data_IF_037988956962
#
_entry.id   IF_037988956962
#
_cell.length_a   1.000
_cell.length_b   1.000
_cell.length_c   1.000
_cell.angle_alpha   90.00
_cell.angle_beta   90.00
_cell.angle_gamma   90.00
#
_symmetry.space_group_name_H-M   'P 1'
#
loop_
_entity.id
_entity.type
_entity.pdbx_description
1 polymer ?
#
# COMPACT_ATOMS: atom_id res chain seq x y z
N UNK A 1 4.00 -12.54 -10.64
CA UNK A 1 4.86 -11.04 -9.90
C UNK A 1 6.12 -11.20 -9.20
N UNK A 2 6.78 -10.50 -9.24
CA UNK A 2 8.33 -10.74 -8.76
C UNK A 2 8.25 -9.06 -8.53
N UNK A 3 8.35 -8.32 -6.75
CA UNK A 3 8.48 -6.90 -6.60
C UNK A 3 9.39 -6.63 -6.75
N UNK A 4 10.05 -5.26 -7.47
CA UNK A 4 11.67 -4.74 -7.39
C UNK A 4 12.14 -5.00 -6.59
N UNK A 5 13.03 -5.83 -6.38
CA UNK A 5 13.66 -5.85 -4.76
C UNK A 5 15.43 -5.31 -5.07
N UNK A 6 15.49 -4.96 -6.08
CA UNK A 6 16.91 -4.13 -6.19
C UNK A 6 17.10 -2.92 -5.23
N UNK A 7 16.01 -2.33 -5.41
CA UNK A 7 16.59 -0.98 -4.56
C UNK A 7 16.35 -1.00 -2.77
N UNK A 8 15.59 -2.08 -2.40
CA UNK A 8 15.71 -2.55 -0.80
C UNK A 8 16.66 -3.44 -0.53
N UNK A 9 17.62 -4.14 -1.79
CA UNK A 9 19.17 -5.16 -1.66
C UNK A 9 20.12 -3.86 -2.09
N UNK A 10 19.89 -3.05 -2.68
CA UNK A 10 21.33 -2.15 -3.07
C UNK A 10 21.14 -0.94 -2.45
N UNK A 11 19.87 -0.35 -1.90
CA UNK A 11 20.18 1.59 -1.40
C UNK A 11 19.64 1.09 -0.50
N UNK A 12 19.07 0.54 0.34
CA UNK A 12 18.65 0.01 1.61
C UNK A 12 19.30 -0.92 2.40
N UNK A 13 19.96 -1.81 2.57
CA UNK A 13 20.74 -2.68 2.26
C UNK A 13 20.08 -3.85 3.35
N UNK A 14 18.95 -3.83 3.02
CA UNK A 14 18.11 -5.05 3.11
C UNK A 14 18.73 -6.38 2.39
N UNK A 15 18.45 -7.41 3.79
CA UNK A 15 19.03 -8.84 3.08
C UNK A 15 17.70 -9.76 3.02
N UNK A 16 17.61 -10.65 1.98
CA UNK A 16 16.08 -11.88 1.83
C UNK A 16 16.80 -12.74 2.62
N UNK A 17 15.95 -13.18 3.58
CA UNK A 17 16.12 -14.67 4.62
C UNK A 17 15.80 -15.74 4.11
N UNK A 18 16.32 -16.86 3.53
CA UNK A 18 15.58 -18.05 2.94
C UNK A 18 14.67 -18.74 3.90
N UNK A 19 13.70 -18.62 3.16
CA UNK A 19 12.54 -19.36 4.27
C UNK A 19 12.12 -20.50 3.04
N UNK A 20 12.42 -21.75 3.70
CA UNK A 20 12.18 -22.59 3.09
C UNK A 20 11.09 -22.77 2.69
N UNK A 21 10.30 -22.82 1.04
CA UNK A 21 9.30 -23.24 0.52
C UNK A 21 8.24 -23.91 1.17
N UNK A 22 7.06 -23.48 1.76
CA UNK A 22 6.06 -24.22 2.67
C UNK A 22 4.96 -24.15 1.66
N UNK A 23 4.20 -25.28 1.70
CA UNK A 23 2.86 -25.43 0.77
C UNK A 23 1.69 -25.26 1.62
N UNK A 24 0.70 -23.75 1.62
CA UNK A 24 -0.18 -23.69 2.10
C UNK A 24 -1.05 -24.98 2.52
N UNK A 25 -1.52 -24.91 3.78
CA UNK A 25 -2.52 -25.78 4.27
C UNK A 25 -3.96 -25.17 3.71
N UNK A 26 -5.06 -25.45 3.65
CA UNK A 26 -5.99 -25.76 3.40
C UNK A 26 -6.66 -24.47 4.14
N UNK A 27 -6.16 -24.68 5.59
CA UNK A 27 -6.75 -23.52 6.27
C UNK A 27 -6.38 -22.37 6.27
N UNK A 28 -4.61 -22.24 6.18
CA UNK A 28 -3.91 -21.16 5.88
C UNK A 28 -4.86 -20.51 4.29
N UNK A 29 -5.00 -21.29 3.58
CA UNK A 29 -5.85 -20.80 2.31
C UNK A 29 -7.52 -20.26 2.93
N UNK A 30 -7.83 -20.29 3.32
CA UNK A 30 -9.38 -20.21 4.18
C UNK A 30 -9.67 -18.90 4.84
N UNK A 31 -8.07 -18.71 5.09
CA UNK A 31 -8.48 -17.45 5.99
C UNK A 31 -7.30 -16.44 4.71
N UNK A 32 -6.88 -16.82 4.34
CA UNK A 32 -5.50 -16.11 3.02
C UNK A 32 -6.20 -14.22 3.03
N UNK A 33 -5.89 -13.15 3.71
CA UNK A 33 -6.22 -12.11 3.56
C UNK A 33 -5.45 -11.13 2.24
N UNK A 34 -4.66 -11.74 2.07
CA UNK A 34 -4.03 -11.38 0.85
C UNK A 34 -4.93 -11.56 -0.58
N UNK A 35 -5.79 -12.50 -0.50
CA UNK A 35 -6.33 -12.48 -1.83
C UNK A 35 -7.86 -10.82 -1.86
N UNK A 36 -7.89 -10.78 -1.18
CA UNK A 36 -8.48 -9.23 -0.72
C UNK A 36 -7.93 -7.96 -1.24
N UNK A 37 -6.69 -7.99 -1.47
CA UNK A 37 -5.95 -7.13 -2.31
C UNK A 37 -5.84 -7.18 -3.64
N UNK A 38 -6.33 -6.40 -4.33
CA UNK A 38 -6.31 -5.91 -6.04
C UNK A 38 -5.31 -4.93 -6.23
N UNK A 39 -4.56 -5.30 -7.04
CA UNK A 39 -3.57 -4.47 -7.75
C UNK A 39 -4.37 -2.86 -8.34
N UNK A 40 -3.26 -1.97 -8.12
CA UNK A 40 -3.79 -0.49 -8.83
C UNK A 40 -2.70 -0.14 -9.21
N UNK A 41 -2.32 -0.76 -10.76
CA UNK A 41 -1.03 -0.53 -11.24
C UNK A 41 -0.53 0.68 -12.07
N UNK A 42 -1.99 2.13 -11.74
CA UNK A 42 -1.35 3.27 -11.94
C UNK A 42 -0.76 3.78 -11.09
N UNK A 43 -0.29 3.72 -9.62
CA UNK A 43 0.42 4.31 -8.63
C UNK A 43 1.29 2.78 -8.13
N UNK A 44 1.44 1.73 -8.82
CA UNK A 44 2.26 0.98 -8.94
C UNK A 44 2.01 -0.12 -7.41
N UNK A 45 0.92 -0.12 -6.72
CA UNK A 45 0.28 -1.05 -6.07
C UNK A 45 0.15 -2.42 -6.58
N UNK A 46 0.87 -3.06 -5.74
CA UNK A 46 1.44 -4.61 -6.25
C UNK A 46 1.76 -5.78 -5.13
N UNK A 47 0.55 -6.84 -5.17
CA UNK A 47 0.23 -7.41 -4.03
C UNK A 47 -0.07 -8.80 -4.43
N UNK A 48 1.52 -10.13 -3.07
CA UNK A 48 1.17 -10.77 -3.45
C UNK A 48 -0.44 -11.42 -2.96
N UNK A 49 -0.63 -12.84 -3.46
CA UNK A 49 -2.06 -13.06 -3.73
C UNK A 49 -1.88 -14.49 -2.84
N UNK A 50 -0.82 -14.67 -2.30
CA UNK A 50 -0.53 -16.39 -1.31
C UNK A 50 0.15 -16.15 -0.26
N UNK A 51 0.05 -16.64 0.71
CA UNK A 51 0.74 -16.39 2.22
C UNK A 51 2.57 -17.09 1.85
N UNK A 52 2.49 -17.93 1.36
CA UNK A 52 3.67 -18.97 0.85
C UNK A 52 4.85 -17.78 -0.13
N UNK A 53 3.83 -16.55 -0.49
CA UNK A 53 4.85 -15.75 -1.41
C UNK A 53 5.61 -14.48 -0.45
N UNK A 54 5.48 -14.40 0.50
CA UNK A 54 5.64 -13.77 1.93
C UNK A 54 7.23 -14.05 1.70
N UNK A 55 8.18 -13.08 1.57
CA UNK A 55 9.31 -12.46 1.32
C UNK A 55 9.92 -11.74 2.68
N UNK A 56 10.85 -13.10 3.31
CA UNK A 56 11.30 -11.96 4.74
C UNK A 56 12.25 -11.72 4.14
N UNK A 57 12.79 -10.11 4.93
CA UNK A 57 13.90 -9.19 4.87
C UNK A 57 14.42 -8.59 6.35
N UNK A 58 15.53 -8.19 5.99
CA UNK A 58 16.08 -7.24 7.51
C UNK A 58 16.83 -6.53 7.06
N UNK A 59 16.97 -5.52 8.04
CA UNK A 59 18.15 -4.55 8.26
C UNK A 59 18.99 -4.93 8.81
N UNK A 60 18.89 -6.19 9.27
CA UNK A 60 20.16 -6.34 10.20
C UNK A 60 19.99 -6.42 12.12
N UNK A 61 18.99 -5.66 12.06
CA UNK A 61 18.05 -4.98 13.83
C UNK A 61 16.80 -6.01 13.80
N UNK A 62 15.86 -5.69 12.76
CA UNK A 62 14.57 -6.30 12.44
C UNK A 62 14.39 -7.06 11.22
N UNK A 63 13.11 -7.75 11.20
CA UNK A 63 13.20 -7.93 10.42
C UNK A 63 11.08 -8.24 9.96
N UNK A 64 10.97 -8.33 8.52
CA UNK A 64 9.83 -7.69 8.22
C UNK A 64 9.38 -9.02 7.40
N UNK A 65 8.26 -8.92 6.99
CA UNK A 65 7.41 -9.82 5.42
C UNK A 65 7.05 -8.93 4.56
N UNK A 66 7.51 -9.01 3.71
CA UNK A 66 7.16 -8.46 2.86
C UNK A 66 5.89 -8.77 2.11
N UNK A 67 4.86 -8.16 1.72
CA UNK A 67 3.51 -8.88 0.38
C UNK A 67 2.91 -7.66 -0.47
N UNK A 68 4.06 -6.85 -0.56
CA UNK A 68 3.59 -5.85 -1.26
C UNK A 68 4.06 -4.27 -1.64
N UNK A 69 3.89 -3.52 -2.94
CA UNK A 69 4.60 -2.62 -2.69
C UNK A 69 4.05 -0.98 -3.62
N UNK A 70 4.04 -0.25 -3.84
CA UNK A 70 3.57 0.82 -4.31
C UNK A 70 4.45 2.16 -4.54
N UNK A 71 3.79 2.91 -5.14
CA UNK A 71 4.97 3.94 -6.01
C UNK A 71 5.92 4.66 -4.56
N UNK A 72 5.51 4.86 -3.40
CA UNK A 72 6.32 4.78 -2.33
C UNK A 72 6.83 3.91 -1.39
N UNK A 73 6.81 2.73 -2.14
CA UNK A 73 7.39 1.96 -1.31
C UNK A 73 7.05 0.55 -1.21
N UNK A 74 7.34 -0.17 -0.26
CA UNK A 74 7.48 -1.54 0.14
C UNK A 74 6.75 -1.77 1.61
N UNK A 75 5.67 -2.43 1.27
CA UNK A 75 4.67 -2.71 2.52
C UNK A 75 5.09 -4.41 3.53
N UNK A 76 5.39 -3.96 4.31
CA UNK A 76 5.84 -5.22 5.26
C UNK A 76 4.84 -5.33 6.47
N UNK A 77 4.91 -7.03 6.79
CA UNK A 77 4.42 -6.84 8.58
C UNK A 77 5.90 -7.11 9.44
N UNK A 78 5.67 -6.38 10.60
CA UNK A 78 6.80 -6.09 11.53
C UNK A 78 6.47 -7.52 12.50
N UNK A 79 7.11 -7.97 13.40
CA UNK A 79 7.42 -8.90 14.19
C UNK A 79 5.93 -9.00 15.42
N UNK A 80 5.30 -7.68 15.43
CA UNK A 80 4.39 -7.30 15.97
C UNK A 80 2.72 -7.59 15.10
N UNK A 81 2.67 -7.45 14.55
CA UNK A 81 1.84 -7.93 13.15
C UNK A 81 1.34 -6.70 12.03
N UNK A 82 1.78 -5.37 13.25
CA UNK A 82 1.82 -4.35 12.36
C UNK A 82 2.33 -4.05 10.96
N UNK A 83 1.16 -3.64 10.18
CA UNK A 83 1.54 -2.85 8.56
C UNK A 83 2.85 -1.34 8.85
N UNK A 84 3.44 -1.96 7.83
CA UNK A 84 4.56 -0.53 7.64
C UNK A 84 4.88 -0.73 6.55
N UNK A 85 5.09 1.06 5.64
CA UNK A 85 6.04 1.03 4.59
C UNK A 85 7.32 1.04 4.64
N UNK A 86 8.45 0.49 4.01
CA UNK A 86 9.57 1.11 4.06
C UNK A 86 9.51 1.79 2.54
N UNK A 87 10.05 2.75 3.44
CA UNK A 87 9.64 4.18 1.89
C UNK A 87 10.72 4.16 1.17
N UNK A 88 11.01 4.21 -0.04
CA UNK A 88 11.89 4.74 -1.60
C UNK A 88 11.94 6.07 -0.55
N UNK A 89 12.97 7.01 -1.88
CA UNK A 89 13.42 8.17 -1.58
C UNK A 89 12.32 9.20 -1.78
N UNK A 90 11.23 8.53 -3.06
CA UNK A 90 10.24 9.66 -3.07
C UNK A 90 9.33 10.03 -1.62
N UNK A 91 8.60 8.73 -1.08
CA UNK A 91 8.28 8.35 0.64
C UNK A 91 9.23 9.43 1.05
N UNK A 92 10.32 9.16 1.26
CA UNK A 92 11.70 9.62 2.43
C UNK A 92 11.53 11.48 2.14
N UNK A 93 11.09 11.86 0.77
CA UNK A 93 11.29 13.36 0.67
C UNK A 93 9.47 13.42 1.01
N UNK A 94 8.75 12.94 1.60
CA UNK A 94 7.34 13.20 1.64
C UNK A 94 7.41 12.93 3.53
N UNK A 95 7.87 12.02 3.85
CA UNK A 95 7.96 11.37 5.27
C UNK A 95 8.64 12.13 6.01
N UNK A 96 10.13 12.57 5.51
CA UNK A 96 11.13 12.78 6.30
C UNK A 96 11.78 11.37 6.91
N UNK A 97 11.00 10.30 6.78
CA UNK A 97 10.97 9.08 7.34
C UNK A 97 11.19 7.53 6.80
N UNK A 98 12.10 6.60 7.08
CA UNK A 98 12.58 5.25 6.05
C UNK A 98 11.45 4.33 5.96
N UNK A 99 10.87 4.21 7.85
CA UNK A 99 9.88 3.12 8.02
C UNK A 99 8.72 3.89 8.03
N UNK A 100 7.43 3.79 7.93
CA UNK A 100 6.20 4.73 8.49
C UNK A 100 4.77 3.49 8.93
N UNK A 101 3.90 4.32 9.70
CA UNK A 101 3.31 3.16 10.25
C UNK A 101 1.72 3.32 8.69
N UNK A 102 1.36 2.29 8.66
CA UNK A 102 -0.17 1.97 7.92
C UNK A 102 -1.23 1.32 8.32
N UNK A 103 -1.19 0.58 9.04
CA UNK A 103 -2.08 0.01 10.11
C UNK A 103 -1.48 -0.86 11.27
N UNK A 104 -2.33 -0.96 12.35
CA UNK A 104 -2.19 -2.24 13.29
C UNK A 104 -2.37 -3.45 13.18
N UNK A 105 -2.78 -3.93 11.30
CA UNK A 105 -2.76 -5.16 11.28
C UNK A 105 -3.22 -5.11 9.71
N UNK A 106 -2.99 -6.53 9.36
CA UNK A 106 -3.35 -6.70 7.90
C UNK A 106 -4.34 -6.79 7.79
N UNK A 107 -5.41 -7.30 8.45
CA UNK A 107 -7.14 -6.86 8.62
C UNK A 107 -7.07 -5.67 8.31
N UNK A 108 -6.60 -4.79 8.86
CA UNK A 108 -7.48 -3.45 9.04
C UNK A 108 -6.33 -2.39 7.91
N UNK A 109 -5.15 -3.19 7.15
CA UNK A 109 -4.52 -2.29 5.69
C UNK A 109 -5.33 -2.94 4.41
N UNK A 110 -6.06 -4.08 4.97
CA UNK A 110 -6.48 -4.64 3.52
C UNK A 110 -8.14 -4.10 3.83
N UNK A 111 -8.81 -4.10 4.92
CA UNK A 111 -9.92 -3.04 5.29
C UNK A 111 -9.52 -1.77 4.66
N UNK A 112 -8.25 -0.87 4.95
CA UNK A 112 -8.58 0.60 4.75
C UNK A 112 -8.14 0.63 3.42
N UNK A 113 -7.17 -0.35 2.63
CA UNK A 113 -6.93 -0.23 0.98
C UNK A 113 -8.22 -0.89 0.38
N UNK A 114 -9.20 -1.30 0.77
CA UNK A 114 -10.61 -1.91 0.03
C UNK A 114 -11.43 -0.05 0.49
N UNK A 115 -11.48 0.29 1.22
CA UNK A 115 -11.99 1.81 1.66
C UNK A 115 -11.39 2.91 0.51
N UNK A 116 -10.09 3.08 0.21
CA UNK A 116 -9.24 3.62 -0.83
C UNK A 116 -9.90 3.58 -2.23
N UNK A 117 -9.82 1.95 -2.43
CA UNK A 117 -10.50 1.40 -3.82
C UNK A 117 -11.82 1.91 -3.84
N UNK A 118 -12.68 2.07 -3.01
CA UNK A 118 -13.85 2.32 -3.22
C UNK A 118 -14.00 4.09 -3.28
N UNK A 119 -13.16 4.55 -2.63
CA UNK A 119 -13.38 6.31 -2.84
C UNK A 119 -12.35 6.67 -4.53
N UNK A 120 -11.66 5.69 -4.49
CA UNK A 120 -11.19 5.65 -6.32
C UNK A 120 -12.16 5.55 -7.18
N UNK A 121 -13.35 4.89 -7.19
CA UNK A 121 -14.00 4.46 -7.82
C UNK A 121 -15.51 5.43 -8.17
N UNK A 122 -15.59 6.39 -7.12
CA UNK A 122 -16.61 7.46 -6.87
C UNK A 122 -15.83 8.39 -7.31
N UNK A 123 -14.14 8.81 -7.32
CA UNK A 123 -13.81 9.55 -7.89
C UNK A 123 -13.41 9.65 -9.64
N UNK A 124 -13.76 8.27 -10.14
CA UNK A 124 -13.69 7.62 -11.36
C UNK A 124 -15.27 7.97 -11.71
N UNK A 125 -16.26 8.14 -11.03
CA UNK A 125 -17.36 8.10 -11.83
C UNK A 125 -17.95 9.98 -11.33
N UNK A 126 -17.19 10.64 -11.28
CA UNK A 126 -17.29 12.19 -11.09
C UNK A 126 -16.42 12.84 -11.98
N UNK A 127 -15.47 12.12 -12.47
CA UNK A 127 -13.88 12.82 -13.21
C UNK A 127 -14.57 13.99 -13.66
N UNK A 128 -15.34 13.96 -14.64
CA UNK A 128 -15.98 14.90 -15.57
C UNK A 128 -16.42 16.98 -14.75
N UNK A 129 -17.30 15.92 -13.55
CA UNK A 129 -17.90 17.19 -13.16
C UNK A 129 -17.85 17.35 -11.47
N UNK A 130 -17.00 16.82 -11.14
CA UNK A 130 -15.89 17.03 -9.65
C UNK A 130 -16.37 18.09 -8.97
N UNK A 131 -16.72 18.86 -8.22
CA UNK A 131 -15.63 20.20 -7.40
C UNK A 131 -15.28 19.90 -6.61
N UNK A 132 -14.14 20.84 -6.58
CA UNK A 132 -13.19 20.78 -5.30
C UNK A 132 -14.13 20.40 -3.92
N UNK A 133 -14.99 21.08 -3.42
CA UNK A 133 -15.30 20.44 -1.84
C UNK A 133 -15.75 18.76 -2.17
N UNK A 134 -15.86 18.28 -3.55
CA UNK A 134 -16.71 17.02 -2.78
C UNK A 134 -15.56 16.13 -3.08
N UNK A 135 -14.49 16.67 -3.24
CA UNK A 135 -12.73 15.70 -3.29
C UNK A 135 -12.18 16.30 -1.85
N UNK A 136 -12.58 17.55 -1.63
CA UNK A 136 -11.94 17.34 0.08
C UNK A 136 -13.06 16.69 0.70
N UNK A 137 -14.39 16.52 0.34
CA UNK A 137 -15.10 15.91 1.27
C UNK A 137 -14.94 14.35 0.99
N UNK A 138 -14.74 13.55 -0.02
CA UNK A 138 -14.31 12.25 -0.55
C UNK A 138 -12.59 12.14 0.65
N UNK A 139 -12.34 12.90 0.67
CA UNK A 139 -10.95 12.87 1.15
C UNK A 139 -11.21 12.70 3.05
N UNK A 140 -11.75 13.65 3.54
CA UNK A 140 -12.25 13.87 4.81
C UNK A 140 -12.63 12.29 5.19
N UNK A 141 -13.85 12.07 4.48
CA UNK A 141 -14.78 10.95 4.83
C UNK A 141 -13.42 9.78 4.69
N UNK A 142 -12.99 9.42 3.70
CA UNK A 142 -11.46 8.60 3.99
C UNK A 142 -10.96 8.17 4.71
N UNK A 143 -10.42 9.55 5.30
CA UNK A 143 -9.56 9.44 6.91
C UNK A 143 -10.39 9.58 7.99
N UNK A 144 -12.06 9.89 8.22
CA UNK A 144 -12.53 9.30 8.92
C UNK A 144 -12.42 7.79 9.14
N UNK A 145 -13.01 7.63 8.20
CA UNK A 145 -13.26 5.93 8.21
C UNK A 145 -11.76 4.89 8.18
N UNK A 146 -10.64 5.14 7.82
CA UNK A 146 -9.82 4.86 8.17
C UNK A 146 -8.64 4.91 9.90
N UNK A 147 -9.13 6.22 10.61
CA UNK A 147 -9.19 6.11 11.72
C UNK A 147 -10.00 5.55 12.72
N UNK A 148 -11.38 5.04 11.85
CA UNK A 148 -12.27 4.49 12.89
C UNK A 148 -12.40 3.25 12.74
N UNK A 149 -11.66 2.66 11.98
CA UNK A 149 -10.72 1.11 12.15
C UNK A 149 -9.77 0.97 13.13
N UNK A 150 -8.78 2.26 12.90
CA UNK A 150 -7.86 2.14 14.14
C UNK A 150 -8.56 2.20 15.73
N UNK A 151 -8.38 1.15 16.31
CA UNK A 151 -9.12 1.46 17.80
C UNK A 151 -8.21 1.56 18.06
N UNK A 152 -7.15 2.10 18.21
CA UNK A 152 -5.88 2.78 19.13
C UNK A 152 -5.40 4.45 18.42
N UNK A 153 -6.36 5.11 19.53
CA UNK A 153 -6.14 7.16 18.76
C UNK A 153 -5.13 7.23 18.80
N UNK A 154 -3.58 6.91 19.34
CA UNK A 154 -2.17 6.82 19.57
C UNK A 154 -1.68 6.50 18.13
N UNK A 155 -1.74 5.63 17.35
CA UNK A 155 -1.84 5.36 16.31
C UNK A 155 -1.75 6.67 15.37
N UNK A 156 -0.72 6.69 14.35
CA UNK A 156 -0.95 7.85 13.47
C UNK A 156 -0.68 7.05 12.13
N UNK A 157 -2.00 6.94 11.66
CA UNK A 157 -1.89 5.83 10.17
C UNK A 157 -1.26 7.14 8.64
N UNK A 158 0.17 7.61 8.51
CA UNK A 158 0.72 8.46 8.23
C UNK A 158 0.68 8.19 6.59
N UNK A 159 0.82 7.23 6.34
CA UNK A 159 0.78 6.69 5.32
C UNK A 159 -1.00 6.87 4.38
N UNK A 160 -2.03 6.53 5.14
CA UNK A 160 -2.93 6.91 4.65
C UNK A 160 -3.25 8.52 4.78
N UNK A 161 -3.04 9.30 5.79
CA UNK A 161 -3.09 10.53 5.75
C UNK A 161 -2.50 11.36 4.68
N UNK A 162 -1.20 10.27 3.84
CA UNK A 162 -0.78 11.49 2.65
C UNK A 162 -1.85 10.74 1.59
N UNK A 163 -2.08 9.56 1.73
CA UNK A 163 -2.85 8.97 0.46
C UNK A 163 -3.98 9.87 0.38
N UNK A 164 -5.02 10.69 1.61
CA UNK A 164 -5.59 11.30 1.80
C UNK A 164 -5.46 12.59 1.06
N UNK A 165 -4.33 12.90 0.98
CA UNK A 165 -3.96 14.39 0.84
C UNK A 165 -3.63 14.01 -0.70
N UNK A 166 -3.48 13.58 -1.17
CA UNK A 166 -3.55 12.76 -2.67
C UNK A 166 -5.06 13.24 -2.98
N UNK A 167 -6.19 12.24 -2.18
CA UNK A 167 -6.96 12.96 -3.07
C UNK A 167 -7.49 14.00 -3.14
N UNK A 168 -6.98 14.99 -1.87
CA UNK A 168 -7.42 16.25 -1.95
C UNK A 168 -6.75 17.11 -3.38
N UNK A 169 -5.67 16.81 -3.29
CA UNK A 169 -4.98 18.21 -4.30
C UNK A 169 -4.55 17.59 -6.00
N UNK A 170 -5.67 16.33 -6.20
CA UNK A 170 -5.55 15.86 -7.68
C UNK A 170 -4.53 14.62 -7.93
N UNK A 171 -3.67 14.36 -6.77
CA UNK A 171 -2.56 13.51 -6.83
C UNK A 171 -2.85 11.89 -7.28
N UNK A 172 -3.96 11.76 -7.00
CA UNK A 172 -4.13 10.30 -7.21
C UNK A 172 -4.34 9.84 -8.80
N UNK A 173 -3.64 9.18 -9.38
CA UNK A 173 -3.63 8.39 -10.79
C UNK A 173 -4.65 7.80 -11.10
N UNK A 174 -5.94 8.52 -11.64
CA UNK A 174 -7.00 7.78 -12.04
C UNK A 174 -7.01 7.08 -13.46
N UNK A 175 -6.47 7.69 -14.05
CA UNK A 175 -6.31 6.88 -15.91
C UNK A 175 -5.03 7.47 -16.36
N UNK A 176 -4.63 6.43 -17.25
CA UNK A 176 -2.99 6.53 -17.47
C UNK A 176 -2.95 8.11 -18.75
N UNK A 177 -1.75 8.30 -18.29
CA UNK A 177 -1.47 9.29 -19.12
C UNK A 177 -1.71 9.54 -20.60
N UNK A 178 -1.74 10.28 -21.32
CA UNK A 178 -1.85 10.36 -23.05
C UNK A 178 -0.81 9.96 -23.86
N UNK A 179 0.15 9.79 -23.06
CA UNK A 179 1.60 9.71 -23.69
C UNK A 179 1.89 7.70 -23.56
N UNK A 180 1.40 7.24 -22.67
CA UNK A 180 1.07 6.02 -22.60
C UNK A 180 -0.03 5.33 -23.83
N UNK A 181 -0.86 5.87 -24.11
CA UNK A 181 -1.33 5.10 -25.23
C UNK A 181 -0.57 5.79 -26.39
N UNK A 182 0.08 6.45 -26.69
CA UNK A 182 1.18 6.53 -27.41
C UNK A 182 2.39 5.61 -27.58
N UNK A 183 2.55 4.72 -26.50
CA UNK A 183 3.74 4.25 -26.27
C UNK A 183 3.18 2.37 -26.91
N UNK A 184 2.13 2.44 -26.33
CA UNK A 184 1.35 0.97 -26.49
C UNK A 184 0.20 0.77 -28.03
N UNK A 185 0.24 1.92 -28.48
CA UNK A 185 -0.03 1.34 -30.07
C UNK A 185 -0.54 2.50 -30.90
N UNK A 186 -0.28 3.73 -31.13
CA UNK A 186 -0.18 4.68 -32.60
C UNK A 186 0.57 4.94 -32.92
#
# INVERSE_FOLDING_TARGET
>A
MEFNLDYLLNNLAFIIKDNPYKKPSIEELRHNLFSYLEDYQKMDFSFINLPNKLIDISDGQDTYSLFGECFLGYFVIDKEGKVLLICNDEAYEVFQNRIVFVNSSLELFVSSYSLFLSKLFILKSKFYKIKAVEVEDISREFMEDVLALEKDSSNQPTFWEHIAYLIEDDGIVLRNDVTDYINDGV
#
